data_IF_508272563050
#
_entry.id   IF_508272563050
#
_cell.length_a   1.000
_cell.length_b   1.000
_cell.length_c   1.000
_cell.angle_alpha   90.00
_cell.angle_beta   90.00
_cell.angle_gamma   90.00
#
_symmetry.space_group_name_H-M   'P 1'
#
loop_
_entity.id
_entity.type
_entity.pdbx_description
1 polymer ?
#
# COMPACT_ATOMS: atom_id res chain seq x y z
N UNK A 1 -3.81 -25.80 -33.27
CA UNK A 1 -2.90 -24.84 -33.66
C UNK A 1 -3.70 -23.97 -32.51
N UNK A 2 -3.47 -23.17 -31.10
CA UNK A 2 -4.08 -22.03 -30.48
C UNK A 2 -3.24 -21.33 -30.75
N UNK A 3 -3.39 -20.32 -31.27
CA UNK A 3 -2.80 -18.80 -31.28
C UNK A 3 -3.10 -18.48 -29.74
N UNK A 4 -1.89 -18.25 -29.11
CA UNK A 4 -1.61 -17.74 -27.91
C UNK A 4 -2.62 -16.29 -28.09
N UNK A 5 -3.61 -15.99 -26.58
CA UNK A 5 -4.34 -14.99 -26.48
C UNK A 5 -3.48 -13.48 -26.42
N UNK A 6 -3.45 -12.60 -26.62
CA UNK A 6 -3.08 -11.23 -27.10
C UNK A 6 -2.64 -10.99 -25.33
N UNK A 7 -3.49 -11.45 -24.11
CA UNK A 7 -3.11 -11.42 -22.86
C UNK A 7 -1.92 -12.02 -22.75
N UNK A 8 -2.10 -13.16 -23.10
CA UNK A 8 -0.81 -14.23 -22.41
C UNK A 8 0.98 -13.96 -23.02
N UNK A 9 0.74 -12.59 -24.16
CA UNK A 9 1.98 -12.69 -24.70
C UNK A 9 2.81 -11.50 -24.18
N UNK A 10 1.91 -10.52 -23.64
CA UNK A 10 2.53 -9.13 -23.23
C UNK A 10 2.99 -9.44 -21.74
N UNK A 11 2.65 -10.29 -21.01
CA UNK A 11 3.25 -10.88 -19.36
C UNK A 11 3.96 -11.76 -19.61
N UNK A 12 4.32 -12.13 -20.81
CA UNK A 12 5.41 -13.66 -21.05
C UNK A 12 6.35 -12.98 -20.40
N UNK A 13 7.39 -12.15 -20.58
CA UNK A 13 8.79 -11.58 -19.59
C UNK A 13 8.18 -11.42 -17.99
N UNK A 14 7.28 -11.12 -17.64
CA UNK A 14 7.17 -10.61 -16.35
C UNK A 14 6.14 -11.80 -15.35
N UNK A 15 5.45 -12.70 -15.38
CA UNK A 15 5.27 -13.82 -15.27
C UNK A 15 5.89 -14.23 -14.25
N UNK A 16 5.35 -14.50 -13.05
CA UNK A 16 6.44 -15.16 -12.04
C UNK A 16 7.71 -14.59 -11.71
N UNK A 17 7.50 -13.05 -12.31
CA UNK A 17 9.04 -12.55 -11.55
C UNK A 17 8.42 -11.17 -10.93
N UNK A 18 7.54 -10.68 -10.91
CA UNK A 18 6.82 -9.92 -10.05
C UNK A 18 5.90 -10.38 -9.28
N UNK A 19 5.48 -9.26 -8.23
CA UNK A 19 4.28 -9.63 -7.42
C UNK A 19 2.71 -9.92 -8.17
N UNK A 20 2.12 -10.12 -7.61
CA UNK A 20 0.54 -10.76 -8.28
C UNK A 20 0.17 -9.42 -7.87
N UNK A 21 0.41 -8.37 -7.08
CA UNK A 21 -0.02 -7.13 -7.37
C UNK A 21 -0.04 -5.94 -7.95
N UNK A 22 1.21 -6.25 -8.25
CA UNK A 22 1.80 -5.29 -9.66
C UNK A 22 1.22 -6.09 -10.85
N UNK A 23 0.97 -7.05 -11.35
CA UNK A 23 0.39 -7.86 -12.43
C UNK A 23 -1.02 -7.69 -12.34
N UNK A 24 -2.04 -7.84 -11.25
CA UNK A 24 -3.18 -7.37 -11.64
C UNK A 24 -3.48 -5.37 -11.67
N UNK A 25 -2.44 -4.90 -11.17
CA UNK A 25 -2.38 -3.15 -11.41
C UNK A 25 -2.06 -2.88 -13.02
N UNK A 26 -0.70 -3.84 -13.39
CA UNK A 26 -1.21 -3.61 -15.28
C UNK A 26 -1.76 -4.32 -15.50
N UNK A 27 -2.52 -5.18 -15.25
CA UNK A 27 -3.99 -5.79 -16.37
C UNK A 27 -4.96 -4.76 -16.10
N UNK A 28 -5.24 -4.00 -14.81
CA UNK A 28 -5.98 -2.91 -14.86
C UNK A 28 -5.52 -1.59 -15.79
N UNK A 29 -4.31 -1.47 -16.17
CA UNK A 29 -3.78 -0.42 -17.37
C UNK A 29 -4.25 -0.90 -18.29
N UNK A 30 -4.07 -2.31 -18.43
CA UNK A 30 -4.08 -2.90 -20.12
C UNK A 30 -5.81 -3.10 -20.19
N UNK A 31 -6.24 -3.20 -19.65
CA UNK A 31 -7.85 -2.57 -19.82
C UNK A 31 -8.37 -1.43 -20.59
N UNK A 32 -7.70 -0.65 -19.95
CA UNK A 32 -7.96 1.22 -20.36
C UNK A 32 -7.06 1.26 -21.32
N UNK A 33 -6.04 0.46 -21.76
CA UNK A 33 -4.99 0.87 -22.82
C UNK A 33 -5.98 0.51 -24.09
N UNK A 34 -6.66 -0.81 -24.23
CA UNK A 34 -7.57 -1.52 -24.84
C UNK A 34 -8.91 -0.50 -25.18
N UNK A 35 -9.43 0.20 -23.90
CA UNK A 35 -10.58 0.79 -24.98
C UNK A 35 -10.38 2.35 -26.04
N UNK A 36 -11.15 2.20 -27.00
CA UNK A 36 -10.87 3.11 -28.14
C UNK A 36 -11.08 4.80 -27.15
N UNK A 37 -10.10 5.33 -27.93
CA UNK A 37 -10.11 6.73 -27.21
C UNK A 37 -11.45 7.62 -27.03
N UNK A 38 -12.68 7.98 -26.25
CA UNK A 38 -13.67 8.41 -26.61
C UNK A 38 -12.97 9.64 -25.96
N UNK A 39 -12.82 10.53 -27.11
CA UNK A 39 -12.61 12.21 -27.37
C UNK A 39 -11.32 13.13 -26.54
N UNK A 40 -10.63 13.70 -27.17
CA UNK A 40 -9.63 14.51 -26.71
C UNK A 40 -8.21 13.24 -26.07
N UNK A 41 -7.25 13.35 -27.30
CA UNK A 41 -5.91 12.86 -26.65
C UNK A 41 -4.90 13.20 -25.45
N UNK A 42 -5.09 13.28 -24.14
CA UNK A 42 -4.99 13.46 -23.12
C UNK A 42 -3.30 13.40 -22.84
N UNK A 43 -2.70 14.32 -22.93
CA UNK A 43 -1.11 14.02 -22.56
C UNK A 43 -0.78 12.99 -21.57
N UNK A 44 0.39 11.72 -21.50
CA UNK A 44 0.16 11.35 -20.50
C UNK A 44 1.09 12.09 -19.43
N UNK A 45 0.17 12.04 -18.05
CA UNK A 45 1.55 12.66 -17.13
C UNK A 45 2.50 12.25 -16.55
N UNK A 46 2.43 10.42 -16.69
CA UNK A 46 3.65 9.85 -16.25
C UNK A 46 3.25 9.58 -14.63
N UNK A 47 2.18 10.11 -14.03
CA UNK A 47 1.99 9.85 -12.79
C UNK A 47 1.55 8.60 -11.95
N UNK A 48 1.21 7.53 -12.95
CA UNK A 48 0.83 6.21 -12.79
C UNK A 48 2.18 5.23 -12.53
N UNK A 49 2.87 5.71 -13.43
CA UNK A 49 4.68 5.11 -13.53
C UNK A 49 5.61 5.50 -12.29
N UNK A 50 4.82 6.72 -11.51
CA UNK A 50 5.77 6.98 -10.93
C UNK A 50 5.13 6.83 -9.21
N UNK A 51 3.96 6.80 -9.08
CA UNK A 51 3.95 6.57 -8.16
C UNK A 51 3.32 4.63 -7.91
N UNK A 52 3.02 4.19 -8.56
CA UNK A 52 2.67 2.65 -8.81
C UNK A 52 3.78 2.23 -9.00
N UNK A 53 4.77 2.43 -9.90
CA UNK A 53 6.19 1.85 -10.49
C UNK A 53 5.90 0.62 -11.57
N UNK A 54 4.67 0.09 -12.02
CA UNK A 54 4.58 0.01 -13.35
C UNK A 54 3.78 0.78 -14.45
N UNK A 55 3.77 0.45 -15.79
CA UNK A 55 3.93 1.15 -16.92
C UNK A 55 1.87 1.57 -16.98
N UNK A 56 1.58 3.00 -17.15
CA UNK A 56 0.53 3.52 -17.55
C UNK A 56 -0.40 2.69 -18.68
N UNK A 57 -1.36 3.10 -18.79
CA UNK A 57 -2.24 2.30 -20.14
C UNK A 57 -1.69 3.43 -21.22
N UNK A 58 -1.36 4.49 -21.39
CA UNK A 58 -1.20 4.98 -22.19
C UNK A 58 0.67 4.37 -22.92
N UNK A 59 1.20 4.23 -22.45
CA UNK A 59 2.35 3.52 -22.36
C UNK A 59 2.27 1.35 -22.68
N UNK A 60 1.41 1.49 -22.44
CA UNK A 60 0.91 -0.05 -22.51
C UNK A 60 0.20 -0.37 -23.66
N UNK A 61 -0.14 1.18 -24.23
CA UNK A 61 -1.03 1.15 -24.95
C UNK A 61 0.10 1.27 -26.69
N UNK A 62 1.13 2.02 -26.72
CA UNK A 62 2.29 1.95 -27.65
C UNK A 62 3.21 0.34 -27.44
N UNK A 63 3.20 -0.23 -26.66
CA UNK A 63 3.73 -1.41 -26.50
C UNK A 63 2.58 -2.39 -27.52
N UNK A 64 1.41 -2.33 -27.19
CA UNK A 64 0.48 -3.30 -27.78
C UNK A 64 0.07 -2.57 -29.42
N UNK A 65 0.22 -1.26 -29.99
CA UNK A 65 0.56 -0.76 -31.40
C UNK A 65 1.32 -1.33 -31.95
N UNK A 66 2.75 -1.47 -31.52
CA UNK A 66 4.09 -2.00 -31.69
C UNK A 66 4.26 -3.28 -31.40
N UNK A 67 3.31 -4.18 -30.97
CA UNK A 67 3.33 -5.54 -30.83
C UNK A 67 4.74 -6.05 -30.00
N UNK A 68 5.16 -5.21 -28.99
CA UNK A 68 6.15 -5.16 -28.11
C UNK A 68 5.68 -5.99 -26.57
N UNK A 69 6.69 -6.60 -26.52
CA UNK A 69 6.63 -7.52 -24.99
C UNK A 69 6.88 -6.31 -23.94
N UNK A 70 6.54 -6.31 -22.67
CA UNK A 70 6.47 -5.67 -21.54
C UNK A 70 7.77 -6.33 -20.75
N UNK A 71 8.97 -5.71 -20.24
CA UNK A 71 9.82 -6.00 -19.60
C UNK A 71 10.26 -5.74 -18.64
N UNK A 72 10.44 -6.81 -18.03
CA UNK A 72 10.90 -6.36 -15.80
C UNK A 72 11.42 -5.10 -15.93
N UNK A 73 12.32 -5.12 -16.51
CA UNK A 73 13.56 -3.37 -16.09
C UNK A 73 12.14 -2.17 -16.67
N UNK A 74 10.57 -2.59 -17.31
CA UNK A 74 9.85 -1.42 -17.33
C UNK A 74 8.77 -1.18 -15.58
N UNK A 75 9.28 -2.37 -14.92
CA UNK A 75 8.47 -2.28 -13.84
C UNK A 75 9.74 -2.10 -12.39
N UNK A 76 9.21 -1.06 -11.68
CA UNK A 76 10.21 -1.05 -10.26
C UNK A 76 10.77 -1.90 -9.66
N UNK A 77 11.65 -2.40 -9.08
CA UNK A 77 12.76 -2.95 -8.90
C UNK A 77 11.63 -3.55 -7.54
N UNK A 78 10.91 -2.47 -6.61
CA UNK A 78 10.15 -2.94 -5.71
C UNK A 78 8.80 -4.30 -5.56
N UNK A 79 8.54 -3.97 -7.32
CA UNK A 79 7.67 -5.08 -7.16
C UNK A 79 8.10 -6.50 -7.72
N UNK A 80 9.64 -6.65 -8.23
CA UNK A 80 10.08 -7.85 -8.51
C UNK A 80 9.86 -9.30 -6.87
N UNK A 81 9.63 -10.23 -7.52
CA UNK A 81 9.66 -11.18 -6.63
C UNK A 81 10.75 -11.77 -6.13
N UNK A 82 11.76 -11.74 -7.23
CA UNK A 82 13.07 -12.07 -6.52
C UNK A 82 14.56 -10.91 -6.95
N UNK A 83 15.17 -10.36 -5.88
CA UNK A 83 16.09 -9.05 -6.18
C UNK A 83 17.16 -9.83 -7.24
N UNK A 84 17.31 -8.84 -8.58
CA UNK A 84 18.49 -9.87 -9.37
C UNK A 84 19.49 -9.83 -9.18
N UNK A 85 19.94 -10.01 -7.92
CA UNK A 85 20.93 -10.41 -7.59
C UNK A 85 20.89 -11.34 -6.25
N UNK A 86 19.47 -12.04 -5.98
CA UNK A 86 19.32 -12.91 -5.14
C UNK A 86 19.25 -14.18 -6.38
N UNK A 87 18.80 -13.97 -7.69
CA UNK A 87 18.89 -14.80 -9.10
C UNK A 87 20.03 -15.01 -9.27
N UNK A 88 21.35 -15.04 -8.41
CA UNK A 88 22.40 -16.22 -8.98
C UNK A 88 22.02 -17.43 -9.30
N UNK A 89 22.52 -17.20 -10.85
CA UNK A 89 21.49 -18.56 -11.11
C UNK A 89 21.93 -19.76 -10.45
N UNK A 90 21.06 -20.43 -9.32
CA UNK A 90 21.19 -21.70 -8.70
C UNK A 90 20.61 -22.54 -10.09
N UNK A 91 20.08 -22.18 -11.04
CA UNK A 91 20.35 -23.12 -12.81
C UNK A 91 21.85 -22.61 -13.17
N UNK A 92 22.63 -22.35 -13.00
CA UNK A 92 23.97 -22.44 -13.41
C UNK A 92 24.83 -23.25 -12.32
N UNK A 93 24.00 -24.02 -11.28
CA UNK A 93 25.01 -25.32 -10.27
C UNK A 93 24.20 -26.39 -11.57
N UNK A 94 25.70 -26.96 -12.25
CA UNK A 94 25.44 -28.15 -12.34
C UNK A 94 24.42 -29.16 -11.80
N UNK A 95 23.45 -30.27 -12.43
CA UNK A 95 22.58 -31.17 -11.29
C UNK A 95 23.61 -32.05 -10.23
N UNK A 96 24.49 -31.85 -10.68
CA UNK A 96 25.77 -32.55 -9.76
C UNK A 96 25.66 -32.17 -8.12
N UNK A 97 24.98 -30.60 -8.26
CA UNK A 97 24.75 -30.06 -6.77
C UNK A 97 23.15 -30.17 -6.20
N UNK A 98 22.56 -31.40 -6.87
CA UNK A 98 21.47 -31.91 -6.06
C UNK A 98 21.97 -33.54 -5.33
N UNK A 99 22.58 -34.42 -6.27
CA UNK A 99 22.94 -35.71 -6.25
C UNK A 99 23.70 -35.54 -5.00
N UNK A 100 25.06 -34.39 -5.25
CA UNK A 100 26.12 -34.71 -4.18
C UNK A 100 25.40 -34.48 -2.10
N UNK A 101 24.57 -33.26 -2.77
CA UNK A 101 23.74 -32.79 -1.55
C UNK A 101 23.13 -33.96 -0.65
N UNK A 102 22.34 -34.80 -1.43
CA UNK A 102 21.48 -36.45 -1.34
C UNK A 102 22.52 -37.22 -0.94
N UNK A 103 23.77 -36.95 -1.72
CA UNK A 103 24.62 -38.24 -1.45
C UNK A 103 24.99 -37.63 0.73
N UNK A 104 25.26 -36.33 0.40
CA UNK A 104 25.74 -36.26 1.77
C UNK A 104 24.88 -36.49 3.04
N UNK A 105 23.36 -36.49 2.65
CA UNK A 105 22.36 -36.53 3.27
C UNK A 105 22.17 -37.96 3.82
N UNK A 106 22.55 -38.53 2.85
CA UNK A 106 22.62 -40.27 3.09
C UNK A 106 23.57 -40.45 4.03
N UNK A 107 24.51 -40.32 4.24
CA UNK A 107 26.20 -40.32 4.81
C UNK A 107 25.50 -40.17 5.80
N UNK A 108 25.34 -38.75 6.56
CA UNK A 108 24.98 -38.45 7.44
C UNK A 108 23.83 -38.56 8.02
N UNK A 109 22.94 -39.62 7.45
CA UNK A 109 21.47 -40.51 7.93
C UNK A 109 22.22 -41.67 8.49
N UNK A 110 23.10 -42.48 7.91
CA UNK A 110 23.87 -43.73 8.72
C UNK A 110 24.36 -43.42 9.57
N UNK A 111 25.08 -41.95 10.05
CA UNK A 111 25.65 -41.66 10.81
C UNK A 111 24.93 -41.49 12.59
N UNK A 112 23.35 -41.39 12.22
CA UNK A 112 22.57 -40.93 13.25
C UNK A 112 22.26 -42.06 14.13
N UNK A 113 21.49 -41.70 15.52
CA UNK A 113 20.61 -42.90 16.13
C UNK A 113 19.34 -42.80 15.83
N UNK A 114 18.98 -44.23 15.89
CA UNK A 114 17.97 -44.80 15.07
C UNK A 114 16.33 -43.26 15.46
N UNK A 115 16.25 -43.02 16.65
CA UNK A 115 15.41 -42.11 17.02
C UNK A 115 15.90 -41.18 15.95
N UNK A 116 16.88 -40.47 15.91
CA UNK A 116 17.06 -39.51 14.86
C UNK A 116 16.96 -39.31 13.40
N UNK A 117 17.41 -40.73 13.15
CA UNK A 117 16.78 -41.73 11.87
C UNK A 117 15.25 -41.62 11.27
N UNK A 118 14.06 -42.00 12.10
CA UNK A 118 13.19 -41.67 12.13
C UNK A 118 12.63 -40.48 12.30
N UNK A 119 13.47 -39.43 12.81
CA UNK A 119 12.64 -37.74 12.78
C UNK A 119 13.11 -37.50 11.03
N UNK A 120 14.26 -38.01 10.92
CA UNK A 120 15.00 -37.48 9.50
C UNK A 120 14.19 -37.92 8.34
N UNK A 121 13.54 -39.56 8.35
CA UNK A 121 12.73 -39.59 7.02
C UNK A 121 11.65 -39.13 7.18
N UNK A 122 10.79 -38.35 8.40
CA UNK A 122 10.17 -37.91 8.59
C UNK A 122 10.08 -36.34 7.74
N UNK A 123 10.96 -35.91 8.21
CA UNK A 123 11.16 -34.45 7.51
C UNK A 123 11.64 -34.73 5.72
N UNK A 124 11.86 -35.43 5.35
CA UNK A 124 12.24 -35.69 3.77
C UNK A 124 11.42 -36.12 3.02
N UNK A 125 10.45 -36.81 3.65
CA UNK A 125 8.87 -37.13 3.58
C UNK A 125 8.36 -36.03 3.40
N UNK A 126 8.48 -34.93 4.34
CA UNK A 126 7.32 -33.91 4.25
C UNK A 126 7.76 -32.88 3.19
N UNK A 127 9.19 -32.60 3.22
CA UNK A 127 9.92 -32.24 1.58
C UNK A 127 9.38 -32.72 0.52
N UNK A 128 9.46 -34.09 0.59
CA UNK A 128 8.84 -34.78 -0.95
C UNK A 128 7.64 -34.33 -0.56
N UNK A 129 6.86 -33.90 -0.38
CA UNK A 129 5.18 -33.82 -0.48
C UNK A 129 4.80 -32.32 -0.24
N UNK A 130 5.67 -31.23 -0.84
CA UNK A 130 5.61 -29.88 -0.50
C UNK A 130 5.21 -29.82 -1.49
N UNK A 131 4.25 -29.09 -1.58
CA UNK A 131 3.51 -27.99 -2.43
C UNK A 131 3.75 -27.25 -3.17
N UNK A 132 4.38 -26.48 -4.24
CA UNK A 132 4.79 -25.01 -4.85
C UNK A 132 3.82 -24.16 -3.41
N UNK A 133 4.36 -23.25 -2.75
CA UNK A 133 3.81 -22.44 -1.88
C UNK A 133 3.32 -21.34 -2.37
N UNK A 134 2.66 -21.14 -3.27
CA UNK A 134 2.24 -19.90 -3.58
C UNK A 134 2.05 -19.10 -2.74
N UNK A 135 3.03 -17.51 -2.82
CA UNK A 135 3.32 -16.24 -2.12
C UNK A 135 1.97 -15.46 -1.96
N UNK A 136 1.07 -15.20 -1.35
CA UNK A 136 0.26 -14.78 -1.12
C UNK A 136 0.40 -13.01 -0.61
N UNK A 137 0.06 -12.36 -0.98
CA UNK A 137 0.13 -10.78 -0.50
C UNK A 137 -0.33 -10.65 0.81
N UNK A 138 0.20 -9.84 1.59
CA UNK A 138 -0.49 -9.58 2.72
C UNK A 138 -2.00 -8.97 2.91
N UNK A 139 -2.97 -9.22 3.76
CA UNK A 139 -4.35 -8.55 3.50
C UNK A 139 -4.20 -7.52 4.13
N UNK A 140 -4.30 -6.80 2.99
CA UNK A 140 -4.63 -4.79 3.28
C UNK A 140 -5.34 -4.77 4.63
N UNK A 141 -5.18 -4.49 5.27
CA UNK A 141 -5.43 -4.02 6.53
C UNK A 141 -6.03 -2.45 6.57
N UNK A 142 -7.65 -2.15 6.86
CA UNK A 142 -7.65 -1.17 6.78
C UNK A 142 -7.70 -0.07 8.22
N UNK A 143 -6.66 0.63 8.56
CA UNK A 143 -6.70 0.83 9.86
C UNK A 143 -7.92 1.74 10.02
N UNK A 144 -8.75 1.43 11.09
CA UNK A 144 -9.37 2.63 11.81
C UNK A 144 -9.16 4.19 11.41
N UNK A 145 -9.25 4.62 10.28
CA UNK A 145 -9.29 6.09 10.37
C UNK A 145 -9.35 7.21 11.49
N UNK A 146 -8.35 8.27 11.42
CA UNK A 146 -8.95 9.16 12.42
C UNK A 146 -10.46 9.21 12.27
N UNK A 147 -11.02 9.18 13.73
CA UNK A 147 -12.22 9.59 14.14
C UNK A 147 -12.58 10.94 13.32
N UNK A 148 -13.66 11.56 12.58
CA UNK A 148 -13.96 12.51 12.02
C UNK A 148 -14.73 13.44 12.66
N UNK A 149 -14.53 13.13 14.01
CA UNK A 149 -15.49 14.30 15.38
C UNK A 149 -14.68 14.70 15.50
N UNK A 150 -15.01 16.27 15.52
CA UNK A 150 -14.82 17.80 15.65
C UNK A 150 -13.78 18.22 14.45
N UNK A 151 -13.43 19.09 14.05
CA UNK A 151 -12.45 19.97 13.21
C UNK A 151 -11.87 20.61 14.45
N UNK A 152 -12.43 20.98 15.42
CA UNK A 152 -12.02 22.08 16.77
C UNK A 152 -11.19 21.53 17.91
N UNK A 153 -10.70 20.06 18.26
CA UNK A 153 -9.44 19.82 19.48
C UNK A 153 -8.37 18.96 18.76
N UNK A 154 -7.33 19.68 17.98
CA UNK A 154 -6.12 19.72 18.68
C UNK A 154 -5.35 20.43 19.92
N UNK A 155 -6.59 20.37 21.04
CA UNK A 155 -5.79 21.57 21.74
C UNK A 155 -5.32 20.17 23.32
N UNK A 156 -4.58 19.73 23.43
CA UNK A 156 -4.14 19.05 25.02
C UNK A 156 -5.37 19.47 25.74
N UNK A 157 -5.50 18.40 26.61
CA UNK A 157 -6.43 19.00 27.97
C UNK A 157 -5.71 19.50 28.57
N UNK A 158 -6.31 20.18 29.04
CA UNK A 158 -5.79 21.48 30.73
C UNK A 158 -4.78 20.84 31.53
N UNK A 159 -4.35 21.09 32.53
CA UNK A 159 -3.72 20.40 33.89
C UNK A 159 -5.09 21.41 34.59
N UNK A 160 -5.32 21.43 35.93
CA UNK A 160 -5.59 22.00 36.50
C UNK A 160 -5.18 22.97 37.12
N UNK A 161 -4.06 23.09 37.63
CA UNK A 161 -3.67 25.05 37.17
C UNK A 161 -3.73 25.73 36.33
N UNK A 162 -3.52 25.30 35.19
CA UNK A 162 -4.12 26.07 33.91
C UNK A 162 -5.64 26.18 33.67
N UNK A 163 -6.47 25.90 33.93
CA UNK A 163 -7.82 26.06 34.15
C UNK A 163 -7.88 27.01 35.68
N UNK A 164 -6.83 27.14 36.58
CA UNK A 164 -7.44 28.09 37.15
C UNK A 164 -6.57 29.25 36.76
N UNK A 165 -5.66 29.27 36.47
CA UNK A 165 -5.11 30.54 35.33
C UNK A 165 -5.58 31.09 34.04
N UNK A 166 -6.23 30.36 33.52
CA UNK A 166 -7.29 31.04 32.15
C UNK A 166 -8.68 31.23 32.76
N UNK A 167 -9.30 30.97 34.15
CA UNK A 167 -10.11 31.46 34.96
C UNK A 167 -10.28 32.79 35.53
N UNK A 168 -9.03 32.53 36.31
CA UNK A 168 -8.25 34.21 36.72
C UNK A 168 -8.01 35.13 35.50
N UNK A 169 -7.26 34.84 34.56
CA UNK A 169 -6.71 36.14 33.48
C UNK A 169 -8.35 36.36 32.99
N UNK A 170 -9.26 35.34 32.72
CA UNK A 170 -10.39 35.74 32.15
C UNK A 170 -11.91 36.80 33.04
N UNK A 171 -11.65 36.47 34.68
CA UNK A 171 -12.19 37.22 35.55
C UNK A 171 -11.53 38.82 35.80
N UNK A 172 -9.82 38.91 35.50
CA UNK A 172 -9.11 40.17 35.52
C UNK A 172 -9.27 41.04 34.17
N UNK A 173 -10.04 40.69 33.30
CA UNK A 173 -10.16 41.35 32.24
C UNK A 173 -11.69 42.55 31.85
N UNK A 174 -11.34 43.34 31.89
CA UNK A 174 -12.84 44.21 31.78
C UNK A 174 -13.40 43.66 30.45
N UNK A 175 -14.75 44.21 30.92
CA UNK A 175 -15.67 44.31 29.57
C UNK A 175 -15.24 44.89 28.77
N UNK A 176 -15.30 44.81 27.02
CA UNK A 176 -14.84 46.16 26.24
C UNK A 176 -15.86 46.85 26.12
N UNK A 177 -16.88 46.62 26.54
CA UNK A 177 -18.61 47.63 26.16
C UNK A 177 -18.73 48.25 27.43
N UNK A 178 -18.36 47.67 28.32
CA UNK A 178 -18.88 48.64 29.47
C UNK A 178 -17.60 48.46 30.70
N UNK A 179 -16.70 48.33 30.36
CA UNK A 179 -15.71 47.98 31.50
C UNK A 179 -15.54 47.75 32.54
N UNK A 180 -16.54 46.87 33.28
CA UNK A 180 -16.73 46.26 34.01
C UNK A 180 -16.11 44.96 34.34
N UNK A 181 -15.14 44.08 35.38
CA UNK A 181 -14.45 42.90 35.29
C UNK A 181 -15.53 41.66 35.19
N UNK A 182 -15.32 40.35 35.08
CA UNK A 182 -15.77 39.52 35.47
C UNK A 182 -16.99 38.96 33.81
N UNK A 183 -16.90 39.47 33.33
CA UNK A 183 -17.90 39.40 31.99
C UNK A 183 -17.21 39.52 31.04
N UNK A 184 -17.72 39.02 29.75
CA UNK A 184 -16.90 39.90 28.27
C UNK A 184 -18.18 40.52 27.54
N UNK A 185 -17.54 41.26 26.69
CA UNK A 185 -18.93 42.23 25.97
C UNK A 185 -20.08 41.65 25.35
N UNK A 186 -20.14 40.34 24.93
CA UNK A 186 -20.93 39.08 24.25
C UNK A 186 -21.73 38.53 25.21
N UNK A 187 -21.40 38.33 26.77
CA UNK A 187 -21.88 37.79 27.97
C UNK A 187 -23.34 38.60 27.86
N UNK A 188 -24.62 37.69 28.41
CA UNK A 188 -25.96 38.01 28.64
C UNK A 188 -25.42 39.02 30.16
N UNK A 189 -24.79 39.04 30.71
CA UNK A 189 -24.46 39.92 31.81
C UNK A 189 -24.07 41.39 32.12
N UNK A 190 -23.91 41.69 30.29
CA UNK A 190 -23.16 42.81 29.92
C UNK A 190 -24.40 43.34 30.03
N UNK A 191 -24.55 44.22 30.31
CA UNK A 191 -25.78 46.02 30.09
C UNK A 191 -25.56 46.45 29.35
N UNK A 192 -25.03 46.48 28.23
CA UNK A 192 -24.06 47.43 27.32
C UNK A 192 -24.12 46.76 25.36
N UNK A 193 -24.58 44.94 25.82
CA UNK A 193 -24.60 43.84 24.77
C UNK A 193 -25.29 43.80 23.74
N UNK A 194 -24.83 44.29 22.55
CA UNK A 194 -26.17 44.23 21.18
C UNK A 194 -26.36 42.99 20.90
N UNK A 195 -27.29 43.08 20.81
CA UNK A 195 -27.86 41.92 20.22
C UNK A 195 -27.87 41.64 18.35
N UNK A 196 -26.52 40.55 18.48
CA UNK A 196 -26.73 40.20 16.66
C UNK A 196 -27.37 39.40 16.40
N UNK A 197 -28.45 39.79 15.35
CA UNK A 197 -29.97 39.09 15.34
C UNK A 197 -28.74 37.87 13.69
N UNK A 198 -29.82 36.42 13.96
CA UNK A 198 -29.60 34.98 13.18
C UNK A 198 -28.73 35.71 11.35
N UNK A 199 -27.85 34.59 10.88
CA UNK A 199 -27.40 33.88 9.89
C UNK A 199 -28.88 33.17 9.64
N UNK A 200 -29.72 33.22 8.24
CA UNK A 200 -30.22 32.46 7.53
C UNK A 200 -29.43 31.56 7.07
N UNK A 201 -29.71 29.54 7.00
CA UNK A 201 -29.14 29.56 6.81
C UNK A 201 -29.79 29.27 5.60
N UNK A 202 -29.58 29.49 4.26
CA UNK A 202 -30.09 28.85 3.17
C UNK A 202 -29.72 27.43 2.81
N UNK A 203 -30.96 26.54 2.27
CA UNK A 203 -30.65 25.68 1.66
C UNK A 203 -30.49 25.30 0.39
N UNK A 204 -29.67 24.42 -0.52
CA UNK A 204 -29.03 24.13 -1.70
C UNK A 204 -29.97 23.01 -1.80
N UNK A 205 -30.79 22.85 -3.33
CA UNK A 205 -31.09 21.86 -3.86
C UNK A 205 -29.83 21.38 -4.95
#
# INVERSE_FOLDING_TARGET
MHSPTPQRVIFQNINLKISHFALNKIYEQLKLARQPQKSKQVNCTGFFNTVWGPPCSHKLRLYLDQEEDLQLSDIHSHWHLAKPQQLKPLLSRPDKSLSMELDQVRSSFRALPDHQQIATLEELHRLSQQTTKTLQEPVIVRSKGRSRRHIGSTRRDLSRFEYVEVTQKANKRSCRSCGEQGHRSDSKKCKKRKFSAEIQSDVWV
#
